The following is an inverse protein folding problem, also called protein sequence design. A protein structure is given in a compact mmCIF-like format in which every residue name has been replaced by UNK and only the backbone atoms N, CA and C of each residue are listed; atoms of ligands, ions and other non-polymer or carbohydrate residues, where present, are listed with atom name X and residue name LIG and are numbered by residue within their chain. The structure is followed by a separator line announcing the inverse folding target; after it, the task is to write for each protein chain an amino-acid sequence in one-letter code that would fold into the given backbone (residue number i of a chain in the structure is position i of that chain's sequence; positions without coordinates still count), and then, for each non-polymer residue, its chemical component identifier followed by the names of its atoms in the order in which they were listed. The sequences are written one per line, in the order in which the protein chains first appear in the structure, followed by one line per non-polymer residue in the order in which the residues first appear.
data_IF_384424852982
#
_entry.id   IF_384424852982
#
_cell.length_a   1.000
_cell.length_b   1.000
_cell.length_c   1.000
_cell.angle_alpha   90.00
_cell.angle_beta   90.00
_cell.angle_gamma   90.00
#
_symmetry.space_group_name_H-M   'P 1'
#
loop_
_entity.id
_entity.type
_entity.pdbx_description
1 polymer ?
#
# COMPACT_ATOMS: atom_id res chain seq x y z
N UNK A 1 -7.60 -32.41 -34.23
CA UNK A 1 -8.92 -31.44 -33.89
C UNK A 1 -8.64 -30.65 -32.37
N UNK A 2 -8.76 -29.73 -32.45
CA UNK A 2 -8.84 -28.48 -31.36
C UNK A 2 -9.96 -27.87 -31.30
N UNK A 3 -10.22 -27.87 -29.67
CA UNK A 3 -11.74 -27.85 -29.27
C UNK A 3 -12.21 -26.46 -29.24
N UNK A 4 -11.75 -25.30 -29.16
CA UNK A 4 -12.12 -24.03 -29.35
C UNK A 4 -11.23 -23.08 -29.38
N UNK A 5 -11.49 -21.95 -30.33
CA UNK A 5 -10.46 -20.94 -30.43
C UNK A 5 -11.53 -19.89 -29.71
N UNK A 6 -10.91 -18.56 -28.55
CA UNK A 6 -11.88 -17.67 -28.90
C UNK A 6 -10.80 -16.40 -28.90
N UNK A 7 -10.98 -15.32 -29.05
CA UNK A 7 -10.59 -14.33 -29.24
C UNK A 7 -10.81 -12.96 -28.60
N UNK A 8 -9.87 -12.30 -27.74
CA UNK A 8 -9.76 -11.81 -26.96
C UNK A 8 -9.26 -10.32 -27.28
N UNK A 9 -10.21 -8.99 -27.42
CA UNK A 9 -9.50 -7.82 -28.12
C UNK A 9 -9.04 -7.26 -26.86
N UNK A 10 -7.70 -6.91 -26.64
CA UNK A 10 -6.74 -6.10 -25.43
C UNK A 10 -6.28 -4.84 -25.53
N UNK A 11 -7.21 -3.84 -24.63
CA UNK A 11 -6.57 -2.68 -25.06
C UNK A 11 -5.28 -1.98 -25.42
N UNK A 12 -4.33 -0.77 -25.77
CA UNK A 12 -3.18 -0.85 -25.97
C UNK A 12 -2.35 -0.14 -24.80
N UNK A 13 -1.60 -1.15 -24.64
CA UNK A 13 -0.55 -0.96 -23.68
C UNK A 13 -0.89 -1.40 -22.25
N UNK A 14 -1.55 -2.72 -22.79
CA UNK A 14 -1.51 -3.84 -21.18
C UNK A 14 -0.56 -5.06 -21.88
N UNK A 15 -0.03 -5.22 -21.33
CA UNK A 15 1.55 -6.18 -21.43
C UNK A 15 0.62 -7.68 -20.77
N UNK A 16 -0.05 -7.87 -20.33
CA UNK A 16 -0.55 -9.23 -20.06
C UNK A 16 -1.75 -9.15 -19.60
N UNK A 17 -2.77 -10.26 -19.79
CA UNK A 17 -4.07 -10.43 -19.56
C UNK A 17 -3.69 -11.65 -18.40
N UNK A 18 -5.06 -11.91 -17.21
CA UNK A 18 -5.28 -12.98 -16.91
C UNK A 18 -6.76 -13.57 -17.12
N UNK A 19 -6.71 -14.98 -17.12
CA UNK A 19 -7.84 -15.73 -17.83
C UNK A 19 -7.78 -17.28 -16.88
N UNK A 20 -9.62 -17.44 -17.05
CA UNK A 20 -9.76 -19.09 -16.55
C UNK A 20 -10.52 -19.54 -17.97
N UNK A 21 -10.09 -20.95 -18.81
CA UNK A 21 -10.41 -21.69 -18.80
C UNK A 21 -11.56 -22.42 -18.35
N UNK A 22 -12.84 -22.86 -18.59
CA UNK A 22 -14.10 -23.02 -17.81
C UNK A 22 -14.80 -24.56 -18.94
N UNK A 23 -15.04 -25.16 -18.34
CA UNK A 23 -15.78 -26.57 -18.90
C UNK A 23 -16.87 -26.35 -18.51
N UNK A 24 -18.28 -26.94 -18.83
CA UNK A 24 -19.00 -27.73 -18.25
C UNK A 24 -20.47 -26.47 -17.93
N UNK A 25 -19.79 -25.25 -18.85
CA UNK A 25 -20.90 -24.36 -18.46
C UNK A 25 -21.95 -24.44 -19.30
N UNK A 26 -23.21 -24.26 -18.46
CA UNK A 26 -24.65 -24.36 -19.21
C UNK A 26 -25.21 -23.67 -19.96
N UNK A 27 -24.54 -22.30 -20.07
CA UNK A 27 -25.14 -20.98 -21.21
C UNK A 27 -23.55 -20.64 -21.50
N UNK A 28 -23.16 -20.04 -22.82
CA UNK A 28 -22.12 -19.27 -23.72
C UNK A 28 -22.20 -18.00 -22.78
N UNK A 29 -21.23 -17.50 -21.77
CA UNK A 29 -21.21 -16.35 -20.95
C UNK A 29 -21.77 -16.44 -20.17
N UNK A 30 -22.61 -17.26 -19.68
CA UNK A 30 -23.38 -17.45 -18.47
C UNK A 30 -22.12 -17.16 -17.16
N UNK A 31 -23.27 -16.70 -16.18
CA UNK A 31 -22.64 -16.35 -14.63
C UNK A 31 -22.67 -17.50 -13.83
N UNK A 32 -23.04 -18.91 -14.48
CA UNK A 32 -22.86 -20.14 -13.57
C UNK A 32 -22.15 -20.54 -13.54
N UNK A 33 -21.18 -19.78 -11.91
CA UNK A 33 -19.91 -20.10 -11.51
C UNK A 33 -20.05 -21.52 -10.72
N UNK A 34 -21.25 -21.98 -10.46
CA UNK A 34 -21.71 -23.04 -9.43
C UNK A 34 -21.17 -24.76 -10.15
N UNK A 35 -21.85 -24.63 -11.19
CA UNK A 35 -21.52 -25.78 -12.61
C UNK A 35 -20.24 -26.14 -13.09
N UNK A 36 -19.61 -24.41 -13.60
CA UNK A 36 -18.40 -24.66 -13.89
C UNK A 36 -17.54 -24.97 -13.54
N UNK A 37 -16.39 -26.13 -13.79
CA UNK A 37 -14.98 -26.51 -13.38
C UNK A 37 -14.06 -25.52 -14.52
N UNK A 38 -12.82 -25.33 -13.19
CA UNK A 38 -11.72 -24.97 -13.90
C UNK A 38 -10.66 -25.98 -14.75
N UNK A 39 -10.69 -26.15 -15.99
CA UNK A 39 -9.44 -27.09 -16.73
C UNK A 39 -8.26 -26.68 -15.92
N UNK A 40 -7.96 -26.14 -15.09
CA UNK A 40 -6.60 -26.23 -14.61
C UNK A 40 -6.80 -25.05 -13.17
N UNK A 41 -6.28 -25.66 -11.72
CA UNK A 41 -6.50 -25.15 -10.27
C UNK A 41 -5.99 -23.43 -10.54
N UNK A 42 -5.09 -23.21 -10.59
CA UNK A 42 -4.53 -22.05 -10.93
C UNK A 42 -5.02 -21.00 -12.15
N UNK A 43 -5.60 -19.58 -11.59
CA UNK A 43 -5.41 -18.77 -12.99
C UNK A 43 -4.72 -18.81 -14.08
N UNK A 44 -4.84 -18.62 -15.11
CA UNK A 44 -3.84 -17.95 -16.02
C UNK A 44 -3.36 -16.92 -17.00
N UNK A 45 -2.31 -16.75 -16.94
CA UNK A 45 -1.82 -15.68 -17.32
C UNK A 45 -0.91 -15.67 -18.87
N UNK A 46 -1.52 -14.77 -19.88
CA UNK A 46 -0.68 -14.43 -20.85
C UNK A 46 0.29 -13.18 -21.14
N UNK A 47 1.18 -12.96 -21.29
CA UNK A 47 1.96 -11.91 -22.04
C UNK A 47 1.55 -11.52 -23.42
N UNK A 48 1.16 -10.45 -23.65
CA UNK A 48 0.83 -9.79 -25.11
C UNK A 48 2.38 -9.50 -25.94
N UNK A 49 2.58 -10.04 -26.94
CA UNK A 49 3.80 -9.46 -27.79
C UNK A 49 3.53 -9.57 -28.72
N UNK A 50 3.44 -7.83 -29.28
CA UNK A 50 3.06 -7.48 -30.10
C UNK A 50 1.74 -7.05 -30.96
N UNK A 51 1.25 -7.14 -32.10
CA UNK A 51 -0.35 -6.49 -32.18
C UNK A 51 -1.20 -7.70 -32.17
N UNK A 52 -0.29 -9.21 -32.10
CA UNK A 52 -1.24 -10.36 -31.80
C UNK A 52 -0.47 -11.42 -31.12
N UNK A 53 -1.41 -12.45 -30.36
CA UNK A 53 -0.47 -13.11 -29.62
C UNK A 53 -1.22 -14.63 -29.33
N UNK A 54 -0.79 -15.60 -30.16
CA UNK A 54 -2.18 -17.01 -29.92
C UNK A 54 -1.08 -18.07 -28.94
N UNK A 55 -1.89 -18.15 -28.11
CA UNK A 55 -1.16 -19.24 -27.03
C UNK A 55 -2.43 -20.74 -27.84
N UNK A 56 -1.72 -21.46 -27.00
CA UNK A 56 -2.48 -22.77 -27.51
C UNK A 56 -2.22 -23.53 -25.77
N UNK A 57 -3.10 -24.15 -25.32
CA UNK A 57 -3.32 -24.66 -24.28
C UNK A 57 -4.46 -26.02 -24.01
N UNK A 58 -4.07 -27.23 -23.02
CA UNK A 58 -4.19 -28.36 -23.32
C UNK A 58 -4.81 -28.30 -21.45
N UNK A 59 -5.86 -28.81 -21.97
CA UNK A 59 -6.74 -29.07 -20.15
C UNK A 59 -6.15 -30.07 -19.27
N UNK A 60 -5.92 -29.46 -17.92
CA UNK A 60 -4.99 -30.05 -17.17
C UNK A 60 -3.74 -29.06 -16.88
N UNK A 61 -3.34 -28.93 -18.10
CA UNK A 61 -1.70 -28.70 -18.29
C UNK A 61 -1.77 -27.19 -18.17
N UNK A 62 -0.47 -26.70 -17.02
CA UNK A 62 -0.59 -25.25 -16.69
C UNK A 62 0.37 -24.52 -17.76
N UNK A 63 1.15 -25.60 -18.58
CA UNK A 63 2.15 -24.99 -19.89
C UNK A 63 0.83 -24.29 -21.09
N UNK A 64 1.82 -23.23 -21.37
CA UNK A 64 1.24 -22.38 -22.29
C UNK A 64 1.85 -22.59 -23.70
N UNK A 65 1.68 -22.77 -24.99
CA UNK A 65 2.67 -23.39 -25.74
C UNK A 65 2.14 -22.81 -27.08
N UNK A 66 3.58 -22.06 -28.12
CA UNK A 66 3.23 -20.96 -29.04
C UNK A 66 2.76 -22.33 -30.46
N UNK A 67 2.35 -22.72 -30.37
CA UNK A 67 1.94 -23.98 -31.13
C UNK A 67 0.95 -25.02 -30.72
N UNK A 68 0.31 -25.34 -31.91
CA UNK A 68 -0.82 -26.72 -31.67
C UNK A 68 0.08 -27.81 -31.29
N UNK A 69 1.22 -28.52 -31.74
CA UNK A 69 1.31 -29.41 -31.43
C UNK A 69 2.22 -29.65 -30.15
N UNK A 70 2.22 -28.94 -29.06
CA UNK A 70 2.62 -28.24 -27.87
C UNK A 70 4.62 -28.31 -27.83
N UNK A 71 4.64 -27.35 -29.05
CA UNK A 71 6.41 -26.78 -29.18
C UNK A 71 6.80 -25.63 -28.03
N UNK A 72 7.03 -25.28 -28.18
CA UNK A 72 8.73 -23.98 -27.44
C UNK A 72 7.31 -23.30 -26.24
N UNK A 73 7.14 -23.90 -25.08
CA UNK A 73 5.84 -22.97 -24.30
C UNK A 73 6.89 -21.77 -23.76
N UNK A 74 5.59 -20.73 -24.08
CA UNK A 74 6.09 -19.36 -23.52
C UNK A 74 6.17 -19.07 -22.17
N UNK A 75 7.06 -18.56 -21.49
CA UNK A 75 8.00 -18.24 -20.41
C UNK A 75 6.44 -17.78 -19.86
N UNK A 76 6.14 -17.98 -19.11
CA UNK A 76 5.45 -16.82 -17.57
C UNK A 76 6.39 -15.66 -17.06
N UNK A 77 5.99 -14.58 -17.56
CA UNK A 77 6.55 -13.25 -17.10
C UNK A 77 6.12 -13.31 -15.33
N UNK A 78 7.05 -13.58 -14.50
CA UNK A 78 7.41 -13.82 -13.33
C UNK A 78 6.74 -12.23 -12.40
N UNK A 79 5.64 -12.26 -11.83
CA UNK A 79 5.76 -10.84 -11.23
C UNK A 79 5.47 -11.01 -9.62
N UNK A 80 5.72 -10.17 -9.20
CA UNK A 80 5.76 -9.86 -7.33
C UNK A 80 4.62 -8.82 -7.44
N UNK A 81 3.53 -9.12 -6.93
CA UNK A 81 2.17 -8.82 -7.47
C UNK A 81 2.02 -7.50 -5.92
N UNK A 82 2.32 -8.09 -4.81
CA UNK A 82 1.78 -7.49 -3.88
C UNK A 82 3.06 -8.23 -2.42
N UNK A 83 3.34 -7.10 -1.62
CA UNK A 83 3.43 -7.12 -0.39
C UNK A 83 2.93 -6.14 0.74
N UNK A 84 2.56 -6.62 1.22
CA UNK A 84 1.59 -5.80 2.62
C UNK A 84 1.82 -6.67 4.12
N UNK A 85 2.32 -5.32 5.42
CA UNK A 85 2.68 -5.68 6.10
C UNK A 85 1.10 -5.74 7.35
N UNK A 86 1.04 -7.27 7.56
CA UNK A 86 -0.35 -7.28 7.63
C UNK A 86 -0.36 -7.88 9.25
N UNK A 87 0.77 -7.24 10.14
CA UNK A 87 0.95 -7.91 11.31
C UNK A 87 2.44 -6.62 12.16
N UNK A 88 2.56 -7.04 13.10
CA UNK A 88 4.10 -6.30 13.65
C UNK A 88 5.19 -6.85 13.20
N UNK A 89 5.25 -7.91 12.79
CA UNK A 89 6.39 -8.93 11.95
C UNK A 89 6.02 -9.28 11.11
N UNK A 90 4.58 -9.29 10.48
CA UNK A 90 3.95 -10.49 9.43
C UNK A 90 3.86 -9.84 8.05
N UNK A 91 4.41 -9.85 7.06
CA UNK A 91 4.46 -9.19 5.70
C UNK A 91 3.64 -10.37 4.81
N UNK A 92 2.60 -10.14 4.09
CA UNK A 92 2.01 -10.90 3.24
C UNK A 92 2.48 -10.55 1.79
N UNK A 93 2.71 -11.89 1.10
CA UNK A 93 3.81 -11.53 -0.28
C UNK A 93 2.16 -12.76 -1.37
N UNK A 94 2.31 -12.12 -2.45
CA UNK A 94 1.71 -12.62 -3.62
C UNK A 94 2.51 -12.43 -4.81
N UNK A 95 2.31 -13.73 -5.44
CA UNK A 95 3.06 -14.23 -6.58
C UNK A 95 1.92 -14.48 -7.60
N UNK A 96 2.82 -14.06 -9.04
CA UNK A 96 2.36 -14.85 -10.41
C UNK A 96 3.52 -15.54 -11.62
N UNK A 97 3.38 -16.61 -11.83
CA UNK A 97 2.75 -17.52 -11.63
C UNK A 97 3.29 -17.85 -10.12
N UNK A 98 2.71 -19.35 -9.36
CA UNK A 98 2.87 -19.80 -7.66
C UNK A 98 4.39 -20.62 -8.04
N UNK A 99 4.83 -20.54 -6.76
CA UNK A 99 6.47 -20.68 -7.08
C UNK A 99 6.87 -21.75 -5.58
N UNK A 100 7.50 -22.59 -5.45
CA UNK A 100 8.20 -23.16 -4.05
C UNK A 100 9.67 -22.10 -3.81
N UNK A 101 9.02 -21.53 -2.33
CA UNK A 101 10.59 -20.95 -1.73
C UNK A 101 11.24 -22.43 -1.56
N UNK A 102 12.09 -22.86 -1.17
CA UNK A 102 12.65 -23.84 -0.68
C UNK A 102 13.65 -23.56 0.82
N UNK A 103 13.95 -22.33 0.65
CA UNK A 103 14.82 -22.10 1.89
C UNK A 103 14.78 -20.27 2.02
N UNK A 104 15.23 -20.02 2.92
CA UNK A 104 15.19 -18.37 3.44
C UNK A 104 16.09 -17.43 2.70
N UNK A 105 17.23 -18.34 2.00
CA UNK A 105 17.71 -17.21 1.36
C UNK A 105 17.59 -16.56 0.05
N UNK A 106 16.49 -17.21 -0.47
CA UNK A 106 15.41 -16.82 -1.53
C UNK A 106 14.81 -15.89 -1.53
N UNK A 107 14.53 -15.49 0.03
CA UNK A 107 13.73 -14.40 0.40
C UNK A 107 14.88 -13.08 1.41
N UNK A 108 14.49 -12.09 0.84
CA UNK A 108 15.16 -10.73 1.35
C UNK A 108 14.34 -9.86 1.63
N UNK A 109 14.26 -9.37 3.11
CA UNK A 109 13.48 -7.78 3.32
C UNK A 109 14.95 -6.82 3.68
N UNK A 110 14.38 -6.02 3.18
CA UNK A 110 15.11 -4.35 3.79
C UNK A 110 14.24 -3.59 4.51
N UNK A 111 14.77 -2.77 5.07
CA UNK A 111 14.47 -1.03 5.31
C UNK A 111 15.54 -0.38 4.96
N UNK A 112 15.60 0.25 3.67
CA UNK A 112 16.08 1.28 3.03
C UNK A 112 17.57 0.43 2.62
N UNK A 113 18.71 0.63 3.09
CA UNK A 113 19.92 -0.84 2.96
C UNK A 113 19.85 -1.66 3.78
N UNK A 114 19.46 -1.42 4.67
CA UNK A 114 19.98 -2.29 6.05
C UNK A 114 19.20 -3.74 5.93
N UNK A 115 19.48 -5.03 5.72
CA UNK A 115 18.86 -6.01 5.29
C UNK A 115 18.03 -6.55 6.94
N UNK A 116 16.91 -6.78 7.01
CA UNK A 116 16.10 -7.36 8.17
C UNK A 116 16.39 -8.69 8.66
N UNK A 117 16.73 -9.82 9.32
CA UNK A 117 16.44 -11.06 9.52
C UNK A 117 14.95 -11.61 9.58
N UNK A 118 15.10 -12.67 9.18
CA UNK A 118 13.70 -13.28 8.72
C UNK A 118 13.49 -14.63 9.53
N UNK A 119 12.59 -15.17 10.12
CA UNK A 119 12.10 -15.93 11.09
C UNK A 119 12.03 -16.59 10.32
N UNK A 120 10.78 -16.51 9.30
CA UNK A 120 10.13 -17.92 8.90
C UNK A 120 9.36 -17.21 7.55
N UNK A 121 9.18 -18.08 6.62
CA UNK A 121 7.84 -18.13 5.03
C UNK A 121 7.34 -19.37 5.69
N UNK A 122 5.87 -18.59 5.46
CA UNK A 122 4.50 -19.86 5.84
C UNK A 122 4.74 -21.35 4.93
N UNK A 123 5.08 -20.58 3.32
CA UNK A 123 4.98 -21.40 2.44
C UNK A 123 6.25 -22.54 1.93
N UNK A 124 7.20 -22.19 3.08
CA UNK A 124 8.45 -23.18 2.79
C UNK A 124 8.59 -24.48 2.69
N UNK A 125 9.23 -25.06 1.46
CA UNK A 125 9.11 -25.63 0.80
C UNK A 125 7.61 -26.40 0.08
N UNK A 126 6.99 -25.52 -0.16
CA UNK A 126 5.10 -25.73 -0.39
C UNK A 126 5.37 -24.63 -2.00
N UNK A 127 4.54 -25.26 -2.75
CA UNK A 127 4.30 -24.72 -3.85
C UNK A 127 3.65 -23.04 -3.97
N UNK A 128 3.30 -22.25 -3.78
CA UNK A 128 2.19 -20.93 -3.58
C UNK A 128 2.32 -20.16 -4.04
N UNK A 129 1.15 -19.45 -4.55
CA UNK A 129 0.79 -18.00 -5.21
C UNK A 129 0.90 -16.98 -4.06
N UNK A 130 1.11 -17.01 -2.93
CA UNK A 130 0.94 -15.86 -1.74
C UNK A 130 1.28 -16.86 -0.26
N UNK A 131 1.65 -16.08 0.71
CA UNK A 131 2.09 -16.90 1.96
C UNK A 131 2.19 -15.57 2.70
N UNK A 132 2.67 -15.33 3.83
CA UNK A 132 3.71 -14.68 4.71
C UNK A 132 5.04 -14.35 5.32
N UNK A 133 5.68 -13.70 5.18
CA UNK A 133 7.31 -13.69 5.69
C UNK A 133 7.14 -13.10 6.89
N UNK A 134 7.90 -14.00 7.79
CA UNK A 134 7.63 -13.05 9.40
C UNK A 134 9.05 -12.40 9.78
N UNK A 135 9.44 -11.98 10.09
CA UNK A 135 10.64 -10.86 10.37
C UNK A 135 11.22 -11.38 11.73
N UNK A 136 12.35 -11.39 12.46
CA UNK A 136 12.94 -11.98 13.59
C UNK A 136 12.25 -10.99 14.49
N UNK A 137 11.85 -9.35 14.05
CA UNK A 137 12.02 -7.94 15.20
C UNK A 137 10.34 -7.87 14.53
N UNK A 138 9.70 -6.82 15.60
CA UNK A 138 8.67 -5.66 14.98
C UNK A 138 8.62 -4.67 14.19
N UNK A 139 8.33 -5.00 12.82
CA UNK A 139 8.82 -3.62 12.24
C UNK A 139 8.23 -2.20 12.45
N UNK A 140 8.80 -1.03 12.69
CA UNK A 140 8.46 0.54 12.54
C UNK A 140 7.76 0.09 11.41
N UNK A 141 6.12 1.04 11.78
CA UNK A 141 5.30 1.57 10.81
C UNK A 141 5.65 2.67 9.23
N UNK A 142 6.77 3.72 10.38
CA UNK A 142 7.35 4.73 9.79
C UNK A 142 8.34 3.78 8.77
N UNK A 143 9.00 2.87 8.75
CA UNK A 143 10.03 2.24 7.92
C UNK A 143 9.75 1.97 6.52
N UNK A 144 10.56 2.20 5.76
CA UNK A 144 10.31 1.96 3.82
C UNK A 144 11.02 0.54 4.03
N UNK A 145 9.91 -0.16 3.44
CA UNK A 145 10.38 -2.00 3.60
C UNK A 145 10.35 -2.17 2.30
N UNK A 146 11.14 -3.05 1.73
CA UNK A 146 11.19 -3.93 0.32
C UNK A 146 11.50 -4.84 0.69
N UNK A 147 10.49 -6.29 0.01
CA UNK A 147 11.11 -7.12 -0.07
C UNK A 147 11.50 -7.91 -1.46
N UNK A 148 12.29 -8.90 -1.28
CA UNK A 148 12.96 -8.91 -2.75
C UNK A 148 12.57 -10.78 -2.61
N UNK A 149 12.19 -11.18 -4.05
CA UNK A 149 12.02 -12.75 -3.64
C UNK A 149 12.71 -13.11 -5.01
N UNK A 150 13.44 -14.28 -4.75
CA UNK A 150 14.52 -14.77 -5.82
C UNK A 150 13.75 -15.35 -7.61
N UNK A 151 14.18 -14.69 -8.41
CA UNK A 151 13.73 -15.17 -9.87
C UNK A 151 12.42 -13.96 -9.70
N UNK A 152 11.75 -13.20 -9.40
CA UNK A 152 10.28 -12.05 -9.26
C UNK A 152 10.92 -10.62 -8.64
N UNK A 153 11.80 -10.94 -8.29
CA UNK A 153 12.26 -9.35 -8.13
C UNK A 153 11.87 -8.60 -7.28
N UNK A 154 11.75 -7.58 -6.77
CA UNK A 154 11.51 -6.90 -5.52
C UNK A 154 10.05 -5.98 -5.66
N UNK A 155 9.67 -5.41 -4.42
CA UNK A 155 8.56 -5.30 -3.81
C UNK A 155 8.60 -4.47 -2.76
N UNK A 156 8.06 -3.19 -2.72
CA UNK A 156 7.34 -1.85 -1.60
C UNK A 156 6.84 -2.75 -0.70
N UNK A 157 6.93 -2.67 0.48
CA UNK A 157 5.67 -2.85 1.56
C UNK A 157 4.87 -1.77 2.08
N UNK A 158 3.70 -2.14 1.91
CA UNK A 158 2.51 -1.04 2.03
C UNK A 158 2.02 -1.89 3.44
N UNK A 159 1.36 -1.07 4.26
CA UNK A 159 0.85 -1.14 5.33
C UNK A 159 -0.93 -1.50 4.88
N UNK A 160 -1.28 -2.87 5.47
CA UNK A 160 -2.18 -3.07 4.72
C UNK A 160 -3.40 -3.64 5.88
N UNK A 161 -3.39 -5.28 5.85
CA UNK A 161 -4.34 -5.44 7.48
C UNK A 161 -3.65 -5.06 9.01
N UNK A 162 -2.03 -4.85 8.73
CA UNK A 162 -1.97 -4.15 10.04
C UNK A 162 -2.67 -3.18 10.92
N UNK A 163 -3.54 -2.03 10.16
CA UNK A 163 -4.46 -1.42 11.06
C UNK A 163 -5.61 -2.63 11.34
N UNK A 164 -5.89 -3.33 11.16
CA UNK A 164 -6.98 -4.22 12.04
C UNK A 164 -5.88 -5.25 12.97
N UNK A 165 -4.83 -5.15 13.30
CA UNK A 165 -3.97 -5.93 14.41
C UNK A 165 -4.45 -5.30 15.68
N UNK A 166 -3.94 -6.41 16.53
CA UNK A 166 -4.21 -6.06 17.92
C UNK A 166 -2.76 -5.09 18.23
N UNK A 167 -1.74 -5.39 17.64
CA UNK A 167 -0.73 -5.04 17.73
C UNK A 167 -0.65 -3.55 17.64
N UNK A 168 -1.35 -2.92 16.39
CA UNK A 168 -1.77 -2.09 16.27
C UNK A 168 -2.41 -0.87 17.12
N UNK A 169 -3.96 -1.70 17.64
CA UNK A 169 -4.81 -1.04 18.70
C UNK A 169 -3.66 -0.86 19.57
N UNK A 170 -2.74 -1.49 20.46
CA UNK A 170 -2.29 -1.72 21.80
C UNK A 170 -1.19 -0.54 21.25
N UNK A 171 -0.31 -0.15 20.28
CA UNK A 171 0.81 0.35 20.38
C UNK A 171 0.26 2.52 19.66
N UNK A 172 -0.73 1.78 18.52
CA UNK A 172 -1.10 3.29 17.74
C UNK A 172 -2.25 3.72 18.12
N UNK A 173 -2.99 3.36 18.90
CA UNK A 173 -4.06 4.15 19.49
C UNK A 173 -3.98 5.25 20.40
N UNK A 174 -4.66 6.41 19.96
CA UNK A 174 -4.15 7.55 20.68
C UNK A 174 -5.56 8.15 21.13
N UNK A 175 -6.02 8.44 22.48
CA UNK A 175 -7.13 8.97 22.96
C UNK A 175 -7.04 10.03 23.33
N UNK A 176 -6.21 10.88 23.14
CA UNK A 176 -5.71 12.40 23.57
C UNK A 176 -6.93 12.85 22.92
N UNK A 177 -7.09 13.96 23.70
CA UNK A 177 -7.99 15.35 23.48
C UNK A 177 -7.63 16.56 22.40
N UNK A 178 -6.21 16.48 22.47
CA UNK A 178 -5.30 17.95 22.12
C UNK A 178 -4.63 17.79 21.09
N UNK A 179 -5.06 16.61 19.87
CA UNK A 179 -4.44 16.67 18.53
C UNK A 179 -4.99 18.17 17.94
N UNK A 180 -4.36 18.43 16.74
CA UNK A 180 -5.00 19.97 16.20
C UNK A 180 -4.40 20.40 16.69
N UNK A 181 -4.51 22.05 16.27
CA UNK A 181 -3.31 23.39 16.83
C UNK A 181 -3.87 23.65 18.28
N UNK A 182 -3.09 23.81 19.13
CA UNK A 182 -3.70 23.90 20.53
C UNK A 182 -3.20 24.90 20.88
N UNK A 183 -3.31 26.31 20.85
CA UNK A 183 -2.94 28.13 21.76
C UNK A 183 -3.52 28.30 22.99
N UNK A 184 -2.25 28.76 23.52
CA UNK A 184 -2.69 28.47 24.89
C UNK A 184 -2.33 29.98 25.38
N UNK A 185 -2.79 30.88 24.96
CA UNK A 185 -2.34 32.72 24.31
C UNK A 185 -1.00 33.12 24.42
N UNK A 186 -0.29 32.23 24.47
CA UNK A 186 1.20 33.25 23.78
C UNK A 186 2.12 32.04 22.57
N UNK A 187 1.59 30.40 22.65
CA UNK A 187 2.16 29.68 21.69
C UNK A 187 1.49 28.77 21.44
N UNK A 188 1.17 28.29 20.13
CA UNK A 188 0.59 27.38 19.66
C UNK A 188 1.14 25.53 20.34
N UNK A 189 0.71 24.71 20.56
CA UNK A 189 1.56 23.61 20.00
C UNK A 189 0.36 22.79 19.30
N UNK A 190 0.92 21.96 17.92
CA UNK A 190 1.04 21.34 16.50
C UNK A 190 0.76 20.30 17.13
N UNK A 191 -0.16 19.36 17.29
CA UNK A 191 -0.32 17.58 17.03
C UNK A 191 -0.90 17.14 15.84
N UNK A 192 -0.48 15.48 15.47
CA UNK A 192 -0.90 14.90 14.38
C UNK A 192 -0.77 13.78 14.50
N UNK A 193 -1.87 12.89 14.57
CA UNK A 193 -1.38 11.00 14.55
C UNK A 193 -1.02 10.75 13.13
N UNK A 194 0.09 10.80 12.75
CA UNK A 194 0.66 9.88 11.98
C UNK A 194 1.36 8.87 11.63
N UNK A 195 0.99 7.95 12.19
CA UNK A 195 1.50 6.42 12.84
C UNK A 195 2.70 6.09 11.57
N UNK A 196 2.71 5.80 10.70
CA UNK A 196 2.66 5.52 9.28
C UNK A 196 4.03 6.71 8.76
N UNK A 197 4.21 8.18 8.86
CA UNK A 197 4.97 8.76 8.67
C UNK A 197 6.77 8.66 9.45
N UNK A 198 7.46 8.55 8.27
CA UNK A 198 9.11 8.35 9.09
C UNK A 198 9.31 10.42 8.94
N UNK A 199 8.30 11.39 8.34
CA UNK A 199 8.53 12.52 8.88
C UNK A 199 7.60 13.73 8.42
N UNK A 200 6.92 14.37 9.42
CA UNK A 200 6.28 15.22 9.32
C UNK A 200 6.93 16.98 9.85
N UNK A 201 6.24 17.71 8.45
CA UNK A 201 6.75 19.11 8.71
C UNK A 201 5.32 19.86 8.34
N UNK A 202 5.77 21.13 9.75
CA UNK A 202 4.66 21.83 9.70
C UNK A 202 5.03 23.09 9.34
N UNK A 203 4.22 23.51 8.38
CA UNK A 203 3.92 24.94 7.27
C UNK A 203 3.31 25.48 8.10
N UNK A 204 3.96 27.00 7.88
CA UNK A 204 3.06 27.94 8.58
C UNK A 204 3.15 29.72 7.67
N UNK A 205 1.46 30.14 7.62
CA UNK A 205 1.43 31.02 6.25
C UNK A 205 0.47 32.23 7.16
N UNK A 206 1.08 33.53 6.78
CA UNK A 206 0.02 34.72 7.30
C UNK A 206 -1.17 34.81 6.72
N UNK A 207 -1.56 33.78 5.72
CA UNK A 207 -3.43 34.10 5.11
C UNK A 207 -3.20 32.93 4.81
N UNK A 208 -4.86 32.62 4.44
CA UNK A 208 -5.66 31.15 4.26
C UNK A 208 -5.19 30.65 3.06
N UNK A 209 -4.77 31.80 1.87
CA UNK A 209 -4.48 31.04 0.64
C UNK A 209 -3.47 32.14 -0.02
N UNK A 210 -2.35 31.87 -0.94
CA UNK A 210 -2.14 32.86 -1.90
C UNK A 210 -0.61 33.43 -1.50
N UNK A 211 0.32 33.09 -0.56
CA UNK A 211 1.10 33.35 -0.04
C UNK A 211 1.80 31.87 0.14
N UNK A 212 3.22 31.87 0.19
CA UNK A 212 4.11 31.15 0.69
C UNK A 212 4.37 30.70 2.36
N UNK A 213 4.79 29.76 2.51
CA UNK A 213 4.95 29.08 4.35
C UNK A 213 6.23 30.35 5.02
N UNK A 214 5.60 31.26 5.47
CA UNK A 214 6.93 31.96 6.25
C UNK A 214 7.83 31.03 7.18
N UNK A 215 7.75 29.96 7.63
CA UNK A 215 8.11 28.90 8.03
C UNK A 215 8.02 27.90 7.99
N UNK A 216 8.76 26.96 7.63
CA UNK A 216 8.49 25.15 7.55
C UNK A 216 9.39 24.65 8.45
N UNK A 217 8.86 23.77 9.63
CA UNK A 217 9.79 23.21 10.54
C UNK A 217 9.47 21.37 10.62
N UNK A 218 10.55 21.06 10.88
CA UNK A 218 10.67 19.55 11.59
C UNK A 218 9.63 19.24 12.32
N UNK A 219 8.61 18.57 12.50
CA UNK A 219 7.84 18.14 13.91
C UNK A 219 8.70 16.78 14.53
N UNK A 220 8.72 16.74 15.86
CA UNK A 220 9.02 15.68 16.81
C UNK A 220 8.10 14.58 16.76
N UNK A 221 8.40 13.10 16.69
CA UNK A 221 7.69 12.17 16.57
C UNK A 221 7.51 11.65 18.07
N UNK A 222 6.20 11.33 18.52
CA UNK A 222 6.12 11.50 20.22
C UNK A 222 5.59 9.41 20.23
N UNK A 223 5.36 8.69 21.28
CA UNK A 223 4.50 7.69 21.14
C UNK A 223 3.80 8.08 20.57
N UNK A 224 3.30 6.23 20.30
CA UNK A 224 1.70 5.80 19.38
C UNK A 224 1.72 6.28 17.90
N UNK A 225 2.91 7.25 17.56
CA UNK A 225 2.79 7.82 16.02
C UNK A 225 1.64 9.17 15.96
N UNK A 226 2.39 10.29 17.55
CA UNK A 226 2.01 11.07 17.27
C UNK A 226 3.01 12.02 17.08
N UNK A 227 3.15 13.28 16.40
CA UNK A 227 3.99 14.14 15.82
C UNK A 227 3.37 15.45 16.72
N UNK A 228 4.81 16.02 17.04
CA UNK A 228 4.11 17.24 18.21
C UNK A 228 5.22 18.41 17.49
N UNK A 229 4.76 20.22 17.43
CA UNK A 229 5.70 21.24 17.32
C UNK A 229 5.47 22.28 18.32
N UNK A 230 5.87 23.30 19.11
CA UNK A 230 5.58 24.11 19.56
C UNK A 230 5.89 25.54 19.27
N UNK A 231 5.34 26.29 18.60
CA UNK A 231 5.84 27.69 17.94
C UNK A 231 4.97 28.80 18.60
N UNK A 232 5.85 29.91 18.80
CA UNK A 232 5.38 31.16 18.93
C UNK A 232 4.50 32.12 17.97
N UNK A 233 3.32 31.44 17.87
CA UNK A 233 2.42 31.90 16.89
C UNK A 233 0.93 31.92 17.21
N UNK A 234 -0.44 32.41 16.92
CA UNK A 234 -1.64 32.27 17.80
C UNK A 234 -2.60 32.86 16.82
N UNK A 235 -3.62 33.28 16.84
CA UNK A 235 -4.70 33.16 16.09
C UNK A 235 -4.50 34.15 14.79
N UNK A 236 -5.37 33.27 14.04
CA UNK A 236 -5.32 33.52 12.37
C UNK A 236 -3.59 33.48 11.82
N UNK A 237 -2.76 32.19 12.42
CA UNK A 237 -1.83 31.68 11.70
C UNK A 237 -2.62 30.80 10.89
N UNK A 238 -2.15 30.69 9.51
CA UNK A 238 -2.89 29.12 8.70
C UNK A 238 -1.09 28.41 8.82
N UNK A 239 -1.67 27.03 8.82
CA UNK A 239 -0.93 25.80 8.56
C UNK A 239 -1.58 25.05 7.87
N UNK A 240 -0.27 23.79 7.57
CA UNK A 240 -0.61 22.54 7.20
C UNK A 240 0.47 21.25 7.30
N UNK A 241 0.08 20.60 7.41
CA UNK A 241 1.57 19.14 7.56
C UNK A 241 1.59 19.28 6.47
N UNK A 242 3.01 18.73 6.12
CA UNK A 242 3.71 17.78 4.52
C UNK A 242 4.06 16.56 5.33
N UNK A 243 3.42 15.33 4.82
CA UNK A 243 3.41 14.28 5.50
C UNK A 243 4.18 13.55 4.57
N UNK A 244 5.56 12.50 4.94
CA UNK A 244 6.58 11.62 4.57
C UNK A 244 6.35 9.98 4.78
N UNK A 245 5.47 9.56 3.99
CA UNK A 245 5.63 8.31 4.68
C UNK A 245 6.52 6.65 3.39
N UNK A 246 6.01 5.86 3.45
CA UNK A 246 6.60 4.91 2.32
C UNK A 246 5.58 5.27 0.66
N UNK A 247 4.38 5.34 1.04
CA UNK A 247 3.89 5.97 -0.30
C UNK A 247 4.45 7.33 -0.70
N UNK A 248 4.72 8.17 -0.33
CA UNK A 248 5.81 9.10 -0.73
C UNK A 248 5.15 10.38 0.14
N UNK A 249 5.69 11.94 -0.50
CA UNK A 249 5.05 12.90 0.57
C UNK A 249 3.83 13.68 0.02
N UNK A 250 3.32 14.15 0.57
CA UNK A 250 1.92 14.38 0.42
C UNK A 250 1.90 15.67 1.89
N UNK A 251 1.42 17.11 1.04
CA UNK A 251 1.30 18.30 1.92
C UNK A 251 -0.44 17.64 2.31
N UNK A 252 -1.01 18.17 3.58
CA UNK A 252 -2.46 17.65 3.85
C UNK A 252 -2.98 19.19 5.05
N UNK A 253 -3.87 18.84 5.29
CA UNK A 253 -4.49 20.22 6.15
C UNK A 253 -4.91 18.66 7.29
N UNK A 254 -5.14 19.80 8.40
CA UNK A 254 -4.84 18.94 9.54
C UNK A 254 -6.78 18.72 9.96
N UNK A 255 -7.19 17.74 9.81
CA UNK A 255 -8.68 17.19 10.29
C UNK A 255 -9.34 17.28 11.69
N UNK A 256 -7.93 17.97 12.54
CA UNK A 256 -8.64 18.32 14.02
C UNK A 256 -8.55 19.79 13.83
N UNK A 257 -8.46 21.03 12.95
CA UNK A 257 -8.46 22.21 12.56
C UNK A 257 -10.07 22.70 12.81
N UNK A 258 -9.72 23.86 13.82
CA UNK A 258 -10.82 24.28 14.19
C UNK A 258 -11.53 25.46 13.76
N UNK A 259 -10.66 26.07 12.61
CA UNK A 259 -11.17 26.48 11.05
C UNK A 259 -10.04 26.66 10.45
N UNK A 260 -10.52 27.16 9.16
CA UNK A 260 -9.89 26.75 8.01
C UNK A 260 -10.01 28.10 6.92
N UNK A 261 -8.95 28.28 6.74
CA UNK A 261 -8.59 29.13 5.22
C UNK A 261 -9.68 29.18 4.05
N UNK A 262 -8.92 29.50 2.99
CA UNK A 262 -10.16 29.60 1.68
C UNK A 262 -9.85 28.12 1.12
N UNK A 263 -11.38 27.74 0.43
CA UNK A 263 -11.35 26.44 -0.04
C UNK A 263 -11.17 25.46 0.86
N UNK A 264 -10.85 25.45 3.06
CA UNK A 264 -10.61 24.35 3.46
C UNK A 264 -8.87 23.67 2.85
N UNK A 265 -8.03 24.81 2.12
CA UNK A 265 -6.60 24.07 1.74
C UNK A 265 -5.76 24.37 3.19
N UNK A 266 -5.89 25.24 4.05
CA UNK A 266 -5.29 25.42 5.33
C UNK A 266 -6.09 25.35 6.59
N UNK A 267 -5.65 24.62 7.48
CA UNK A 267 -6.13 25.11 8.77
C UNK A 267 -5.29 26.48 9.39
N UNK A 268 -6.11 26.66 10.76
CA UNK A 268 -5.97 28.11 11.01
C UNK A 268 -6.27 28.26 12.67
N UNK A 269 -4.97 28.61 13.43
CA UNK A 269 -5.08 28.53 14.89
C UNK A 269 -6.38 29.49 14.93
N UNK A 270 -6.80 29.17 16.31
CA UNK A 270 -7.75 29.80 16.35
C UNK A 270 -7.85 30.09 18.13
N UNK A 271 -8.14 31.44 18.34
CA UNK A 271 -8.05 31.80 19.73
C UNK A 271 -9.82 31.65 20.38
N UNK A 272 -10.34 31.09 20.84
CA UNK A 272 -11.41 30.78 20.89
C UNK A 272 -12.29 31.77 22.19
N UNK A 273 -11.50 32.40 22.87
CA UNK A 273 -12.10 33.84 23.30
C UNK A 273 -12.17 35.47 22.62
N UNK A 274 -11.77 34.97 21.55
CA UNK A 274 -12.22 36.16 20.66
C UNK A 274 -13.53 36.02 19.45
N UNK A 275 -13.65 34.49 19.65
CA UNK A 275 -15.23 34.06 18.80
C UNK A 275 -16.32 34.08 19.89
N UNK A 276 -16.65 34.58 21.01
CA UNK A 276 -17.77 35.18 21.60
C UNK A 276 -18.00 36.46 20.99
N UNK A 277 -19.38 36.80 20.49
CA UNK A 277 -19.88 37.84 20.41
C UNK A 277 -19.64 38.76 22.14
N UNK A 278 -20.09 39.93 21.70
CA UNK A 278 -19.82 41.04 22.79
C UNK A 278 -21.45 40.50 23.27
N UNK A 279 -21.40 40.70 24.58
CA UNK A 279 -23.06 40.36 25.70
C UNK A 279 -23.10 38.96 24.80
N UNK A 280 -22.53 38.01 24.75
CA UNK A 280 -23.42 36.93 24.90
C UNK A 280 -23.31 36.38 25.92
#
# INVERSE_FOLDING_TARGET
EYGGKVIVNVPEGVEQIGFIVRRDCSAPGGSDWGSATKDYEADRFANIEGKETVIYLQSGDPAQYKSSDGGKTLKQTRKFTMAGLADANKIEYKLTPKTTISNLDQVKVYNGNKQIPIASVSTLGKEAASGYIETAENLDLSGNYRVVIEGYGEKEVIPTSIFDSQYFADNYHYDGTDLGAVFNGSNTTFKVWAPTASKVVLNLFEAGDGVDAYKSVEMVRGEKGVWSHTEACGHGTYYTYTVTTALGTQEAVDIYAKAAGVNGNRGMVVDLSLTDPAGW
#
